data_IF_382954503231
#
_entry.id   IF_382954503231
#
_cell.length_a   1.000
_cell.length_b   1.000
_cell.length_c   1.000
_cell.angle_alpha   90.00
_cell.angle_beta   90.00
_cell.angle_gamma   90.00
#
_symmetry.space_group_name_H-M   'P 1'
#
loop_
_entity.id
_entity.type
_entity.pdbx_description
1 polymer ?
#
# COMPACT_ATOMS: atom_id res chain seq x y z
N UNK A 1 6.48 -27.63 4.89
CA UNK A 1 7.26 -26.97 5.88
C UNK A 1 8.13 -25.60 5.49
N UNK A 2 9.10 -26.10 4.44
CA UNK A 2 10.20 -25.11 4.16
C UNK A 2 9.32 -23.77 3.60
N UNK A 3 8.26 -23.83 2.41
CA UNK A 3 7.71 -22.52 2.29
C UNK A 3 6.87 -21.40 3.13
N UNK A 4 6.88 -22.18 4.41
CA UNK A 4 6.47 -21.75 5.62
C UNK A 4 7.22 -20.57 6.20
N UNK A 5 8.40 -21.25 6.15
CA UNK A 5 9.58 -21.08 6.63
C UNK A 5 9.98 -19.55 5.46
N UNK A 6 9.98 -19.83 4.76
CA UNK A 6 10.22 -18.05 3.90
C UNK A 6 9.52 -17.76 3.47
N UNK A 7 8.08 -17.61 4.04
CA UNK A 7 7.31 -16.56 3.58
C UNK A 7 7.48 -15.93 4.95
N UNK A 8 7.17 -16.21 6.62
CA UNK A 8 7.44 -15.54 7.38
C UNK A 8 9.00 -14.88 7.52
N UNK A 9 9.85 -15.27 7.08
CA UNK A 9 11.21 -14.74 6.62
C UNK A 9 10.83 -13.67 5.45
N UNK A 10 10.58 -13.59 4.55
CA UNK A 10 10.05 -12.29 3.84
C UNK A 10 9.21 -11.62 4.24
N UNK A 11 8.26 -11.93 4.77
CA UNK A 11 6.89 -11.13 5.54
C UNK A 11 7.18 -10.20 6.50
N UNK A 12 8.02 -10.93 7.93
CA UNK A 12 8.59 -9.83 8.82
C UNK A 12 8.64 -8.51 8.19
N UNK A 13 10.17 -8.77 7.60
CA UNK A 13 10.96 -7.44 7.31
C UNK A 13 10.59 -6.78 6.03
N UNK A 14 9.66 -7.37 5.51
CA UNK A 14 8.39 -6.24 4.83
C UNK A 14 7.54 -5.76 5.50
N UNK A 15 6.92 -6.37 6.61
CA UNK A 15 6.01 -5.33 7.41
C UNK A 15 6.78 -4.63 8.22
N UNK A 16 7.97 -4.48 8.73
CA UNK A 16 9.04 -3.80 9.56
C UNK A 16 9.10 -2.47 8.74
N UNK A 17 9.43 -2.92 7.52
CA UNK A 17 9.90 -1.69 6.32
C UNK A 17 8.77 -0.65 6.23
N UNK A 18 7.42 -1.27 6.09
CA UNK A 18 6.22 -0.98 5.75
C UNK A 18 5.62 0.18 7.13
N UNK A 19 5.65 -0.26 8.18
CA UNK A 19 5.52 0.08 8.98
C UNK A 19 6.37 1.32 9.53
N UNK A 20 7.82 1.35 9.29
CA UNK A 20 8.79 2.26 9.52
C UNK A 20 8.58 3.47 8.47
N UNK A 21 8.04 3.29 7.34
CA UNK A 21 7.97 3.86 5.88
C UNK A 21 6.36 5.11 6.25
N UNK A 22 5.47 4.18 6.63
CA UNK A 22 4.27 4.71 7.54
C UNK A 22 4.39 5.77 8.48
N UNK A 23 5.15 5.43 9.72
CA UNK A 23 5.50 6.24 11.10
C UNK A 23 6.20 7.42 10.34
N UNK A 24 7.35 7.18 9.51
CA UNK A 24 8.44 8.29 9.12
C UNK A 24 7.30 9.30 8.23
N UNK A 25 6.19 8.54 7.47
CA UNK A 25 5.42 9.71 6.70
C UNK A 25 3.79 9.90 6.85
N UNK A 26 4.12 9.66 8.61
CA UNK A 26 2.39 10.13 9.22
C UNK A 26 2.24 11.59 9.08
N UNK A 27 2.83 12.50 8.57
CA UNK A 27 2.14 13.88 7.80
C UNK A 27 2.16 13.60 6.56
N UNK A 28 1.06 13.92 5.65
CA UNK A 28 0.55 14.05 4.33
C UNK A 28 2.35 14.00 3.62
N UNK A 29 2.36 13.14 2.81
CA UNK A 29 3.27 13.37 1.69
C UNK A 29 2.95 13.26 0.14
N UNK A 30 3.43 14.33 -0.55
CA UNK A 30 2.78 14.32 -2.25
C UNK A 30 3.34 13.10 -2.88
N UNK A 31 2.41 12.19 -3.30
CA UNK A 31 2.54 11.00 -4.34
C UNK A 31 2.03 11.48 -5.47
N UNK A 32 2.94 11.07 -6.49
CA UNK A 32 2.46 11.74 -7.60
C UNK A 32 2.30 10.54 -8.86
N UNK A 33 1.27 10.14 -9.05
CA UNK A 33 0.67 9.25 -9.99
C UNK A 33 1.38 9.28 -11.53
N UNK A 34 2.42 9.95 -11.53
CA UNK A 34 3.17 10.35 -12.92
C UNK A 34 4.41 10.06 -13.23
N UNK A 35 5.17 8.48 -13.71
CA UNK A 35 6.50 8.82 -14.23
C UNK A 35 7.20 9.54 -14.89
N UNK A 36 6.29 10.18 -15.83
CA UNK A 36 7.19 10.95 -16.83
C UNK A 36 6.74 12.34 -16.44
N UNK A 37 5.90 12.82 -15.88
CA UNK A 37 5.78 14.53 -15.32
C UNK A 37 5.57 14.38 -13.70
N UNK A 38 6.91 14.53 -12.84
CA UNK A 38 7.21 14.69 -11.53
C UNK A 38 6.31 15.66 -10.70
N UNK A 39 5.27 16.02 -9.65
CA UNK A 39 4.91 17.05 -9.41
C UNK A 39 3.33 16.88 -10.34
N UNK A 40 3.03 16.88 -11.31
CA UNK A 40 1.97 16.97 -11.90
C UNK A 40 0.56 16.93 -10.89
N UNK A 41 0.23 18.27 -10.96
CA UNK A 41 -1.10 18.46 -10.07
C UNK A 41 -2.29 17.86 -10.40
N UNK A 42 -2.16 17.29 -11.64
CA UNK A 42 -3.62 16.25 -11.90
C UNK A 42 -3.39 14.99 -11.49
N UNK A 43 -2.29 15.03 -11.15
CA UNK A 43 -2.09 13.15 -11.03
C UNK A 43 -1.23 13.06 -9.24
N UNK A 44 -1.26 14.51 -8.75
CA UNK A 44 -0.59 13.82 -7.40
C UNK A 44 -1.72 14.18 -6.35
N UNK A 45 -1.33 13.25 -5.49
CA UNK A 45 -2.23 13.08 -4.21
C UNK A 45 -1.39 13.57 -2.82
N UNK A 46 -1.77 14.34 -1.97
CA UNK A 46 -1.06 14.99 -0.54
C UNK A 46 -1.89 13.81 0.13
N UNK A 47 -1.07 12.92 1.03
CA UNK A 47 -1.79 11.84 1.73
C UNK A 47 -0.87 11.26 3.06
N UNK A 48 -0.96 10.99 3.93
CA UNK A 48 0.04 9.96 4.98
C UNK A 48 0.36 8.75 3.91
N UNK A 49 1.43 7.85 4.16
CA UNK A 49 1.90 6.92 3.17
C UNK A 49 1.02 5.91 3.96
N UNK A 50 0.43 5.52 4.92
CA UNK A 50 -0.32 4.80 5.58
C UNK A 50 -1.51 4.27 4.63
N UNK A 51 -2.28 5.93 4.42
CA UNK A 51 -3.45 5.68 3.52
C UNK A 51 -3.41 4.91 2.14
N UNK A 52 -2.39 5.47 1.86
CA UNK A 52 -1.84 4.68 0.42
C UNK A 52 -1.44 2.86 0.62
N UNK A 53 -0.84 2.72 1.69
CA UNK A 53 -0.87 1.22 1.97
C UNK A 53 -1.86 0.74 2.41
N UNK A 54 -2.89 1.08 3.09
CA UNK A 54 -3.74 0.60 3.09
C UNK A 54 -4.79 0.34 2.00
N UNK A 55 -4.64 1.42 1.29
CA UNK A 55 -5.97 1.85 -0.37
C UNK A 55 -4.78 0.75 -1.61
N UNK A 56 -3.94 0.33 -1.39
CA UNK A 56 -3.33 -0.89 -1.86
C UNK A 56 -3.37 -2.37 -1.74
N UNK A 57 -3.40 -2.80 -0.41
CA UNK A 57 -3.93 -3.73 0.14
C UNK A 57 -5.22 -3.85 0.17
N UNK A 58 -6.67 -3.02 -0.20
CA UNK A 58 -8.03 -3.08 -0.21
C UNK A 58 -8.43 -3.30 -1.41
N UNK A 59 -8.66 -5.07 -1.83
CA UNK A 59 -8.96 -5.59 -2.93
C UNK A 59 -9.95 -4.67 -3.25
N UNK A 60 -10.78 -4.08 -4.28
CA UNK A 60 -11.97 -3.64 -4.69
C UNK A 60 -13.03 -4.15 -4.99
N UNK A 61 -12.81 -5.78 -5.00
CA UNK A 61 -13.50 -6.49 -5.31
C UNK A 61 -14.24 -7.76 -4.72
N UNK A 62 -13.84 -7.91 -3.01
CA UNK A 62 -14.17 -8.75 -2.28
C UNK A 62 -15.90 -9.31 -2.03
N UNK A 63 -16.24 -8.28 -2.38
CA UNK A 63 -17.65 -8.35 -1.88
C UNK A 63 -19.06 -8.78 -3.54
N UNK A 64 -18.77 -8.88 -4.56
CA UNK A 64 -19.21 -8.96 -5.53
C UNK A 64 -19.67 -9.96 -5.63
N UNK A 65 -19.76 -11.20 -5.30
CA UNK A 65 -19.70 -12.52 -5.73
C UNK A 65 -20.97 -13.43 -4.73
N UNK A 66 -21.91 -13.27 -4.01
CA UNK A 66 -22.37 -14.36 -3.34
C UNK A 66 -23.58 -14.05 -3.08
N UNK A 67 -24.53 -13.26 -3.68
CA UNK A 67 -25.78 -12.99 -3.61
C UNK A 67 -26.93 -12.26 -4.98
N UNK A 68 -26.52 -13.36 -5.54
CA UNK A 68 -27.53 -14.28 -5.93
C UNK A 68 -27.71 -15.82 -6.12
N UNK A 69 -29.27 -16.00 -5.57
CA UNK A 69 -29.42 -17.38 -5.40
C UNK A 69 -30.96 -17.99 -5.81
#
# INVERSE_FOLDING_TARGET
MLNRLLTVVVFIPLAIVLIALAVANRAPVDFTIDPFNPGNPGLTVSLPLFVLLFAALAEPGGEAADHEA
#
